data_IF_158815862849
#
_entry.id   IF_158815862849
#
_cell.length_a   1.000
_cell.length_b   1.000
_cell.length_c   1.000
_cell.angle_alpha   90.00
_cell.angle_beta   90.00
_cell.angle_gamma   90.00
#
_symmetry.space_group_name_H-M   'P 1'
#
loop_
_entity.id
_entity.type
_entity.pdbx_description
1 polymer ?
#
# COMPACT_ATOMS: atom_id res chain seq x y z
N UNK A 1 -7.56 18.60 4.27
CA UNK A 1 -8.02 17.32 4.25
C UNK A 1 -8.23 16.73 2.60
N UNK A 2 -7.57 15.06 2.44
CA UNK A 2 -7.48 14.37 1.58
C UNK A 2 -8.49 13.66 1.50
N UNK A 3 -9.38 13.36 0.57
CA UNK A 3 -10.36 12.38 0.36
C UNK A 3 -9.89 11.64 -0.55
N UNK A 4 -9.43 10.46 -0.42
CA UNK A 4 -9.66 9.21 -1.37
C UNK A 4 -10.90 8.51 -1.31
N UNK A 5 -11.29 8.40 -2.59
CA UNK A 5 -12.62 8.02 -3.27
C UNK A 5 -12.45 7.28 -3.85
N UNK A 6 -11.06 6.12 -3.63
CA UNK A 6 -11.19 5.04 -3.97
C UNK A 6 -11.84 3.36 -3.95
N UNK A 7 -11.09 2.85 -4.56
CA UNK A 7 -12.29 1.17 -5.46
C UNK A 7 -11.38 0.30 -3.87
N UNK A 8 -10.84 0.61 -2.83
CA UNK A 8 -10.42 -0.93 -2.51
C UNK A 8 -9.08 -0.38 -1.32
N UNK A 9 -8.35 0.44 -0.79
CA UNK A 9 -7.21 0.91 0.02
C UNK A 9 -7.23 2.60 0.62
N UNK A 10 -6.41 2.31 1.40
CA UNK A 10 -5.93 3.58 2.31
C UNK A 10 -4.47 3.55 2.56
N UNK A 11 -3.59 4.52 2.31
CA UNK A 11 -2.21 4.38 2.71
C UNK A 11 -1.92 6.01 3.61
N UNK A 12 -1.96 5.82 4.61
CA UNK A 12 -1.72 7.38 5.69
C UNK A 12 -0.45 7.69 5.40
N UNK A 13 0.30 8.42 5.07
CA UNK A 13 1.79 8.84 5.26
C UNK A 13 1.51 10.53 5.48
N UNK A 14 2.14 10.85 6.17
CA UNK A 14 2.24 12.20 7.03
C UNK A 14 4.01 12.91 6.52
N UNK A 15 3.79 13.70 5.73
CA UNK A 15 5.10 14.25 5.28
C UNK A 15 5.48 16.06 5.73
N UNK A 16 6.88 16.22 5.40
CA UNK A 16 6.82 17.69 5.71
C UNK A 16 7.73 18.01 4.59
N UNK A 17 7.10 19.51 3.92
CA UNK A 17 7.61 19.71 3.22
C UNK A 17 9.19 20.62 3.21
N UNK A 18 10.15 19.83 2.37
CA UNK A 18 11.76 20.85 2.90
C UNK A 18 11.41 22.03 1.64
N UNK A 19 12.56 22.78 1.88
CA UNK A 19 13.03 24.00 1.79
C UNK A 19 13.59 24.08 -0.01
N UNK A 20 13.80 22.97 -0.69
CA UNK A 20 13.95 22.21 -1.76
C UNK A 20 13.05 21.95 -2.49
N UNK A 21 11.94 21.56 -1.99
CA UNK A 21 10.33 21.13 -2.42
C UNK A 21 10.62 19.56 -2.28
N UNK A 22 11.41 19.12 -1.66
CA UNK A 22 10.93 17.58 -1.50
C UNK A 22 10.07 17.47 -0.08
N UNK A 23 9.97 15.90 0.29
CA UNK A 23 8.91 15.56 1.04
C UNK A 23 10.40 15.23 2.09
N UNK A 24 9.57 15.08 3.80
CA UNK A 24 10.83 13.70 4.46
C UNK A 24 9.18 13.15 5.05
N UNK A 25 8.95 12.36 5.79
CA UNK A 25 8.43 11.12 6.07
C UNK A 25 8.30 12.26 7.42
N UNK A 26 7.14 12.13 8.26
CA UNK A 26 7.37 12.73 9.88
C UNK A 26 6.37 11.58 10.49
N UNK A 27 5.60 10.99 10.05
CA UNK A 27 4.79 9.72 10.25
C UNK A 27 4.21 8.86 9.16
N UNK A 28 4.51 7.51 9.27
CA UNK A 28 4.55 6.17 8.91
C UNK A 28 2.88 5.82 8.70
N UNK A 29 2.29 5.22 7.32
CA UNK A 29 1.70 4.51 6.88
C UNK A 29 1.25 3.90 7.81
N UNK A 30 0.35 3.28 8.74
CA UNK A 30 -0.44 2.26 8.95
C UNK A 30 -1.11 1.69 7.81
N UNK A 31 -0.68 1.19 7.14
CA UNK A 31 -1.23 0.33 6.14
C UNK A 31 -0.55 -1.54 5.53
N UNK A 32 -1.45 -2.45 5.25
CA UNK A 32 -0.59 -3.57 5.09
C UNK A 32 -0.71 -3.98 3.49
N UNK A 33 -0.35 -4.67 2.90
CA UNK A 33 -0.77 -5.37 1.61
C UNK A 33 -2.09 -5.96 1.24
N UNK A 34 -2.80 -5.25 1.30
CA UNK A 34 -4.22 -5.31 0.52
C UNK A 34 -4.77 -5.01 -0.79
N UNK A 35 -4.05 -3.93 -1.44
CA UNK A 35 -4.49 -4.12 -2.75
C UNK A 35 -4.95 -4.88 -3.71
N UNK A 36 -5.56 -4.48 -5.20
CA UNK A 36 -6.19 -4.63 -5.92
C UNK A 36 -5.20 -6.16 -6.70
N UNK A 37 -3.07 -5.72 -6.87
CA UNK A 37 -2.32 -6.12 -7.75
C UNK A 37 -2.44 -7.07 -6.96
N UNK A 38 -2.25 -7.67 -5.55
CA UNK A 38 -1.89 -8.58 -5.04
C UNK A 38 -2.95 -9.80 -5.51
N UNK A 39 -4.33 -9.23 -5.23
CA UNK A 39 -5.21 -10.25 -5.82
C UNK A 39 -4.89 -10.73 -7.51
N UNK A 40 -4.54 -9.92 -8.12
CA UNK A 40 -3.80 -10.23 -9.30
C UNK A 40 -2.52 -11.33 -9.38
N UNK A 41 -1.65 -10.68 -8.45
CA UNK A 41 -0.77 -11.77 -8.42
C UNK A 41 -0.89 -13.92 -8.01
N UNK A 42 -2.25 -13.31 -6.28
CA UNK A 42 -2.14 -14.14 -5.96
C UNK A 42 -3.68 -15.38 -7.03
N UNK A 43 -3.95 -14.72 -7.97
CA UNK A 43 -4.74 -15.32 -8.76
C UNK A 43 -3.76 -15.61 -9.83
N UNK A 44 -2.98 -15.47 -10.80
CA UNK A 44 -1.87 -15.26 -11.47
C UNK A 44 -1.44 -16.80 -11.14
N UNK A 45 -0.78 -16.46 -9.82
CA UNK A 45 -0.37 -17.88 -9.41
C UNK A 45 -1.35 -19.10 -8.81
N UNK A 46 -2.71 -18.69 -8.34
CA UNK A 46 -3.33 -20.04 -8.41
C UNK A 46 -3.62 -20.37 -10.00
N UNK A 47 -3.68 -19.80 -10.93
CA UNK A 47 -4.19 -20.50 -12.61
C UNK A 47 -3.04 -21.07 -12.73
N UNK A 48 -1.54 -20.63 -12.33
CA UNK A 48 -0.20 -21.44 -12.64
C UNK A 48 -0.33 -22.49 -12.14
N UNK A 49 -0.55 -22.72 -10.80
CA UNK A 49 -0.72 -24.04 -9.81
C UNK A 49 -1.90 -24.75 -10.45
N UNK A 50 -2.81 -24.18 -11.20
CA UNK A 50 -4.09 -25.22 -11.44
C UNK A 50 -3.33 -25.70 -12.75
N UNK A 51 -2.96 -25.21 -13.81
CA UNK A 51 -2.33 -25.79 -15.07
C UNK A 51 -1.24 -26.27 -15.34
N UNK A 52 -0.28 -25.86 -13.71
CA UNK A 52 0.96 -26.83 -13.25
C UNK A 52 2.25 -26.59 -14.61
N UNK A 53 1.91 -24.83 -14.73
CA UNK A 53 2.83 -24.61 -16.16
C UNK A 53 2.73 -23.23 -15.75
N UNK A 54 4.08 -22.97 -15.27
CA UNK A 54 4.55 -21.48 -14.78
C UNK A 54 4.73 -20.54 -15.79
N UNK A 55 4.52 -20.81 -16.96
CA UNK A 55 4.77 -20.07 -18.46
C UNK A 55 3.24 -19.88 -19.23
N UNK A 56 2.28 -20.30 -18.37
CA UNK A 56 1.21 -20.02 -18.68
C UNK A 56 0.44 -18.88 -19.28
N UNK A 57 1.33 -17.79 -18.82
CA UNK A 57 0.68 -16.22 -18.73
C UNK A 57 1.44 -15.47 -20.38
N UNK A 58 2.53 -15.85 -19.77
CA UNK A 58 3.69 -15.35 -21.03
C UNK A 58 3.71 -16.30 -22.37
N UNK A 59 3.17 -17.24 -22.49
CA UNK A 59 2.56 -18.31 -23.47
C UNK A 59 1.15 -17.73 -23.68
N UNK A 60 0.17 -17.43 -23.44
CA UNK A 60 -1.10 -17.39 -23.83
C UNK A 60 -1.10 -15.27 -24.47
N UNK A 61 -0.02 -14.65 -23.85
CA UNK A 61 0.13 -13.57 -24.32
C UNK A 61 1.13 -13.72 -26.13
N UNK A 62 1.91 -14.55 -26.24
CA UNK A 62 2.48 -14.65 -27.35
C UNK A 62 1.94 -15.87 -28.37
N UNK A 63 1.26 -16.16 -27.97
CA UNK A 63 0.10 -17.26 -28.99
C UNK A 63 -0.92 -16.77 -29.08
N UNK A 64 -1.59 -15.89 -28.41
CA UNK A 64 -3.26 -15.58 -28.63
C UNK A 64 -3.33 -14.07 -27.88
N UNK A 65 -2.93 -13.18 -28.09
CA UNK A 65 -2.43 -11.64 -26.81
C UNK A 65 -4.39 -11.28 -26.63
N UNK A 66 -5.11 -11.88 -27.68
CA UNK A 66 -6.53 -11.21 -27.93
C UNK A 66 -7.27 -12.10 -26.97
N UNK A 67 -7.07 -13.31 -26.24
CA UNK A 67 -7.55 -14.19 -25.76
C UNK A 67 -6.76 -13.75 -23.87
N UNK A 68 -5.85 -13.53 -24.16
CA UNK A 68 -5.11 -12.75 -23.09
C UNK A 68 -5.68 -11.59 -22.32
N UNK A 69 -5.93 -10.46 -23.25
CA UNK A 69 -6.43 -9.43 -22.68
C UNK A 69 -8.23 -9.40 -22.90
N UNK A 70 -8.69 -10.92 -23.30
CA UNK A 70 -9.83 -11.15 -22.97
C UNK A 70 -10.20 -11.57 -21.36
N UNK A 71 -9.04 -12.50 -21.20
CA UNK A 71 -8.94 -12.96 -19.96
C UNK A 71 -8.72 -12.61 -18.81
N UNK A 72 -7.65 -11.35 -18.81
CA UNK A 72 -7.31 -10.48 -17.92
C UNK A 72 -8.70 -9.53 -17.62
N UNK A 73 -9.14 -8.93 -18.72
CA UNK A 73 -10.39 -8.39 -18.79
C UNK A 73 -11.82 -9.12 -18.31
N UNK A 74 -12.09 -10.02 -18.03
CA UNK A 74 -13.07 -10.89 -17.79
C UNK A 74 -12.37 -11.17 -16.15
N UNK A 75 -11.11 -11.64 -15.73
CA UNK A 75 -10.48 -11.51 -14.13
C UNK A 75 -10.81 -9.92 -14.19
N UNK A 76 -10.41 -9.09 -14.67
CA UNK A 76 -10.53 -7.38 -13.44
C UNK A 76 -12.63 -7.18 -13.86
N UNK A 77 -13.06 -7.91 -14.55
CA UNK A 77 -14.63 -7.74 -14.09
C UNK A 77 -14.61 -8.23 -13.16
N UNK A 78 -14.32 -9.93 -12.94
CA UNK A 78 -14.68 -10.24 -11.70
C UNK A 78 -14.25 -10.42 -10.64
N UNK A 79 -13.13 -9.28 -10.60
CA UNK A 79 -12.74 -8.47 -9.15
C UNK A 79 -13.73 -7.47 -8.62
N UNK A 80 -13.86 -6.40 -10.18
CA UNK A 80 -14.92 -5.57 -9.41
C UNK A 80 -16.25 -5.54 -8.95
N UNK A 81 -16.15 -6.97 -9.24
CA UNK A 81 -17.95 -7.47 -8.18
C UNK A 81 -17.27 -7.57 -6.63
N UNK A 82 -16.36 -7.75 -6.52
CA UNK A 82 -15.64 -8.75 -5.29
C UNK A 82 -15.49 -7.25 -4.63
N UNK A 83 -14.55 -6.44 -5.32
CA UNK A 83 -14.38 -4.85 -4.38
C UNK A 83 -15.34 -3.90 -4.38
N UNK A 84 -15.39 -3.87 -3.19
CA UNK A 84 -16.32 -2.74 -2.41
C UNK A 84 -15.84 -1.10 -2.95
N UNK A 85 -16.41 -0.41 -3.39
CA UNK A 85 -15.93 1.30 -3.68
C UNK A 85 -15.35 1.54 -2.20
N UNK A 86 -14.63 1.89 -1.71
CA UNK A 86 -14.22 2.50 -0.42
C UNK A 86 -14.06 4.02 -0.91
N UNK A 87 -13.99 4.92 0.59
CA UNK A 87 -13.64 5.88 0.62
C UNK A 87 -13.13 6.35 1.97
N UNK A 88 -12.08 7.25 1.53
CA UNK A 88 -11.11 7.32 2.66
C UNK A 88 -10.64 8.41 3.09
N UNK A 89 -10.15 9.00 4.17
CA UNK A 89 -10.17 10.53 4.44
C UNK A 89 -9.04 10.52 5.47
N UNK A 90 -8.05 11.43 5.22
CA UNK A 90 -6.98 11.97 5.58
C UNK A 90 -6.72 13.05 6.06
N UNK A 91 -6.51 13.60 7.36
CA UNK A 91 -6.58 15.54 7.80
C UNK A 91 -5.10 15.54 8.20
N UNK A 92 -4.84 16.39 7.54
CA UNK A 92 -2.91 16.67 7.54
C UNK A 92 -3.39 18.10 7.93
N UNK A 93 -1.88 18.43 8.81
CA UNK A 93 -2.15 19.95 9.08
C UNK A 93 -0.70 20.69 9.02
N UNK A 94 -0.98 21.42 8.40
CA UNK A 94 0.42 22.38 7.71
C UNK A 94 1.09 23.34 9.42
N UNK A 95 2.49 22.44 9.73
CA UNK A 95 2.92 23.06 10.50
C UNK A 95 3.88 24.15 10.55
N UNK A 96 4.54 25.22 11.48
CA UNK A 96 5.09 26.12 10.76
C UNK A 96 6.16 25.93 10.25
N UNK A 97 6.89 24.47 10.60
CA UNK A 97 8.41 24.30 9.80
C UNK A 97 8.37 23.45 8.78
N UNK A 98 6.66 24.17 7.84
CA UNK A 98 6.19 23.38 6.64
C UNK A 98 5.89 21.44 6.91
N UNK A 99 6.51 21.13 7.83
CA UNK A 99 5.46 19.81 8.09
C UNK A 99 3.96 19.24 7.58
N UNK A 100 3.92 18.34 7.55
CA UNK A 100 2.12 17.45 7.07
C UNK A 100 2.26 17.20 8.63
N UNK A 101 1.72 17.23 9.51
CA UNK A 101 0.92 16.16 10.53
C UNK A 101 -0.50 15.81 10.45
N UNK A 102 -0.88 14.64 10.56
CA UNK A 102 -1.59 13.95 10.39
C UNK A 102 -2.63 14.29 11.98
N UNK A 103 -3.72 14.96 12.09
CA UNK A 103 -4.35 15.48 12.90
C UNK A 103 -5.73 14.71 13.21
N UNK A 104 -5.93 13.37 12.36
CA UNK A 104 -7.01 13.02 12.56
C UNK A 104 -6.90 11.45 12.03
N UNK A 105 -7.20 10.87 12.42
CA UNK A 105 -6.40 9.27 11.99
C UNK A 105 -7.39 8.94 10.87
N UNK A 106 -7.13 8.23 9.79
CA UNK A 106 -8.15 8.17 8.38
C UNK A 106 -8.47 7.41 8.91
N UNK A 107 -10.18 7.77 8.72
CA UNK A 107 -11.10 7.05 8.69
C UNK A 107 -12.11 6.84 7.21
N UNK A 108 -12.63 5.79 6.94
CA UNK A 108 -13.38 5.75 5.63
C UNK A 108 -14.56 4.49 5.67
N UNK A 109 -15.02 4.23 4.71
CA UNK A 109 -16.31 3.38 4.52
C UNK A 109 -16.49 2.95 3.65
N UNK A 110 -17.46 1.90 2.74
CA UNK A 110 -17.81 1.24 1.86
C UNK A 110 -18.94 2.14 0.70
N UNK A 111 -18.93 3.16 0.89
CA UNK A 111 -19.55 4.35 0.73
C UNK A 111 -19.12 4.76 -1.12
N UNK A 112 -18.51 4.39 -1.58
CA UNK A 112 -17.83 4.52 -2.85
C UNK A 112 -18.59 4.12 -4.14
N UNK A 113 -18.48 4.88 -5.04
CA UNK A 113 -18.55 4.67 -6.47
C UNK A 113 -19.91 3.37 -6.77
N UNK A 114 -19.75 2.03 -6.02
CA UNK A 114 -20.21 1.09 -5.86
C UNK A 114 -21.65 1.07 -5.53
N UNK A 115 -21.63 1.95 -4.54
CA UNK A 115 -23.16 2.01 -3.76
C UNK A 115 -24.12 2.71 -5.10
N UNK A 116 -23.46 3.29 -5.53
CA UNK A 116 -24.23 3.94 -6.80
C UNK A 116 -24.85 3.37 -7.99
N UNK A 117 -23.65 1.88 -8.21
CA UNK A 117 -24.07 1.00 -9.48
C UNK A 117 -24.99 0.05 -8.79
N UNK A 118 -25.10 -0.35 -7.45
CA UNK A 118 -26.11 -0.95 -6.51
C UNK A 118 -27.20 -1.08 -6.55
N UNK A 119 -27.89 0.75 -6.68
CA UNK A 119 -29.31 1.31 -6.71
C UNK A 119 -29.23 1.55 -8.07
N UNK A 120 -28.46 1.26 -9.34
CA UNK A 120 -28.59 1.70 -10.47
C UNK A 120 -28.91 0.07 -11.20
N UNK A 121 -28.27 -0.95 -10.51
CA UNK A 121 -28.85 -2.93 -10.57
C UNK A 121 -30.28 -2.80 -10.37
N UNK A 122 -30.42 -2.09 -8.86
CA UNK A 122 -31.49 -2.12 -8.44
C UNK A 122 -33.02 -1.56 -9.41
N UNK A 123 -32.44 -0.33 -9.81
CA UNK A 123 -33.30 0.16 -10.95
C UNK A 123 -33.52 -0.72 -11.99
N UNK A 124 -32.51 -1.33 -12.79
CA UNK A 124 -32.92 -2.16 -13.75
C UNK A 124 -33.06 -3.38 -13.47
N UNK A 125 -33.14 -3.87 -12.51
CA UNK A 125 -33.90 -5.31 -12.28
C UNK A 125 -35.60 -4.96 -11.57
N UNK A 126 -36.03 -3.79 -11.39
CA UNK A 126 -37.24 -3.36 -11.00
C UNK A 126 -37.67 -3.10 -12.45
N UNK A 127 -37.15 -2.38 -13.34
CA UNK A 127 -37.73 -2.36 -14.91
C UNK A 127 -38.12 -3.66 -15.21
N UNK A 128 -36.82 -4.87 -15.25
CA UNK A 128 -36.96 -5.85 -15.93
C UNK A 128 -37.54 -6.94 -15.36
N UNK A 129 -38.33 -6.35 -14.00
CA UNK A 129 -39.01 -7.36 -13.38
C UNK A 129 -38.22 -8.29 -13.42
N UNK A 130 -37.13 -8.56 -13.31
CA UNK A 130 -36.35 -9.83 -13.03
C UNK A 130 -35.24 -9.34 -11.84
N UNK A 131 -35.19 -10.20 -10.48
CA UNK A 131 -34.10 -9.69 -10.42
C UNK A 131 -32.63 -10.09 -10.41
N UNK A 132 -32.32 -11.56 -11.34
CA UNK A 132 -31.70 -11.83 -11.98
C UNK A 132 -30.85 -11.44 -12.91
N UNK A 133 -31.72 -10.38 -13.64
CA UNK A 133 -30.85 -10.11 -15.07
C UNK A 133 -29.97 -9.64 -15.23
N UNK A 134 -29.09 -9.06 -14.28
CA UNK A 134 -28.10 -8.48 -14.30
C UNK A 134 -26.69 -9.70 -14.19
N UNK A 135 -27.06 -10.04 -13.16
CA UNK A 135 -26.16 -11.70 -12.66
C UNK A 135 -26.30 -12.92 -13.93
N UNK A 136 -27.69 -12.62 -14.55
CA UNK A 136 -27.43 -13.45 -15.84
C UNK A 136 -26.70 -12.94 -17.18
N UNK A 137 -26.92 -11.41 -16.90
CA UNK A 137 -26.11 -11.40 -18.11
C UNK A 137 -24.40 -11.16 -17.73
N UNK A 138 -23.97 -11.22 -16.45
CA UNK A 138 -22.91 -11.62 -16.18
C UNK A 138 -22.23 -12.62 -16.08
N UNK A 139 -23.64 -13.79 -16.12
CA UNK A 139 -22.95 -15.18 -16.37
C UNK A 139 -22.56 -15.60 -17.99
N UNK A 140 -23.69 -15.09 -18.36
CA UNK A 140 -23.50 -15.88 -19.70
C UNK A 140 -23.22 -14.53 -20.99
N UNK A 141 -23.11 -13.80 -20.62
CA UNK A 141 -22.58 -12.67 -21.71
C UNK A 141 -21.71 -11.58 -20.86
N UNK A 142 -20.63 -11.65 -20.37
CA UNK A 142 -19.67 -10.93 -19.62
C UNK A 142 -19.07 -9.45 -20.60
N UNK A 143 -18.80 -9.96 -21.84
CA UNK A 143 -18.45 -8.38 -22.45
C UNK A 143 -19.94 -7.85 -22.92
N UNK A 144 -20.90 -8.09 -23.02
CA UNK A 144 -22.08 -7.34 -23.02
C UNK A 144 -22.33 -6.39 -21.79
N UNK A 145 -22.53 -7.27 -20.28
CA UNK A 145 -22.53 -6.79 -19.17
C UNK A 145 -21.31 -5.82 -18.87
N UNK A 146 -20.09 -5.93 -19.36
CA UNK A 146 -19.36 -5.03 -19.20
C UNK A 146 -19.06 -3.48 -19.94
N UNK A 147 -19.45 -3.38 -21.19
CA UNK A 147 -19.93 -2.90 -21.84
C UNK A 147 -21.46 -1.76 -21.56
N UNK A 148 -22.43 -2.27 -20.64
CA UNK A 148 -23.26 -1.64 -20.23
C UNK A 148 -22.46 -0.69 -19.17
N UNK A 149 -22.28 -1.32 -18.04
CA UNK A 149 -21.54 -1.18 -16.72
C UNK A 149 -20.68 0.17 -17.11
N UNK A 150 -19.90 -0.12 -18.42
CA UNK A 150 -19.29 1.42 -18.44
C UNK A 150 -19.77 2.39 -19.47
N UNK A 151 -20.69 2.00 -20.18
CA UNK A 151 -21.96 3.20 -20.27
C UNK A 151 -22.39 3.61 -19.41
N UNK A 152 -22.93 3.18 -18.46
CA UNK A 152 -23.19 3.12 -16.91
C UNK A 152 -22.41 4.27 -16.28
N UNK A 153 -21.08 3.83 -15.97
CA UNK A 153 -19.43 4.79 -15.55
C UNK A 153 -19.76 5.54 -16.29
N UNK A 154 -19.32 5.91 -17.52
CA UNK A 154 -19.59 7.14 -18.63
C UNK A 154 -20.85 8.49 -17.99
N UNK A 155 -21.65 7.81 -17.98
CA UNK A 155 -23.09 8.73 -17.81
C UNK A 155 -22.82 9.16 -16.06
N UNK A 156 -22.07 8.35 -15.08
CA UNK A 156 -22.33 8.74 -14.01
C UNK A 156 -21.71 9.59 -13.39
N UNK A 157 -20.39 9.63 -14.51
CA UNK A 157 -19.37 11.03 -14.29
C UNK A 157 -19.50 12.34 -14.92
N UNK A 158 -20.43 12.34 -15.88
CA UNK A 158 -21.18 13.76 -16.59
C UNK A 158 -21.85 13.81 -15.81
N UNK A 159 -22.84 13.68 -15.10
CA UNK A 159 -24.04 14.28 -14.34
C UNK A 159 -23.53 15.69 -12.98
N UNK A 160 -24.07 16.68 -13.25
CA UNK A 160 -23.41 17.74 -12.41
C UNK A 160 -25.10 17.53 -11.73
N UNK A 161 -24.70 19.32 -10.76
CA UNK A 161 -26.16 19.85 -9.73
C UNK A 161 -26.59 20.79 -10.77
N UNK A 162 -26.56 21.38 -12.15
CA UNK A 162 -26.67 22.23 -13.01
C UNK A 162 -26.96 21.95 -14.57
N UNK A 163 -27.32 20.79 -14.61
CA UNK A 163 -27.74 19.62 -16.54
C UNK A 163 -28.89 20.31 -16.56
N UNK A 164 -28.99 20.54 -17.68
CA UNK A 164 -30.58 20.23 -18.75
C UNK A 164 -31.63 19.18 -18.16
N UNK A 165 -32.58 19.17 -17.69
CA UNK A 165 -33.49 18.23 -17.49
C UNK A 165 -33.94 17.02 -18.51
N UNK A 166 -32.90 17.04 -19.10
CA UNK A 166 -32.53 15.74 -20.26
C UNK A 166 -32.56 14.40 -19.66
N UNK A 167 -33.46 13.56 -19.97
CA UNK A 167 -33.49 12.10 -19.93
C UNK A 167 -32.03 11.07 -20.28
N UNK A 168 -31.07 10.96 -18.96
CA UNK A 168 -30.11 9.92 -19.28
C UNK A 168 -30.60 9.02 -20.40
N UNK A 169 -29.85 8.49 -21.05
CA UNK A 169 -30.10 7.58 -22.21
C UNK A 169 -29.10 6.52 -21.89
N UNK A 170 -29.63 5.22 -21.87
CA UNK A 170 -28.57 4.02 -22.02
C UNK A 170 -28.67 3.11 -23.10
N UNK A 171 -28.11 2.31 -23.57
CA UNK A 171 -28.65 1.26 -24.23
C UNK A 171 -28.50 0.23 -23.85
N UNK A 172 -30.09 0.05 -23.96
CA UNK A 172 -29.78 -1.99 -23.38
C UNK A 172 -29.18 -3.20 -24.52
N UNK A 173 -28.67 -3.80 -24.04
CA UNK A 173 -27.97 -4.68 -24.94
C UNK A 173 -28.74 -5.90 -25.07
N UNK A 174 -28.53 -6.43 -26.29
CA UNK A 174 -30.08 -7.08 -26.57
C UNK A 174 -30.26 -8.48 -26.11
N UNK A 175 -29.17 -9.05 -25.05
CA UNK A 175 -28.67 -10.38 -24.45
C UNK A 175 -29.69 -9.96 -23.21
N UNK A 176 -29.42 -8.14 -22.61
CA UNK A 176 -29.88 -8.34 -21.53
C UNK A 176 -31.47 -8.30 -21.76
N UNK A 177 -31.88 -7.88 -22.78
CA UNK A 177 -33.47 -7.67 -23.06
C UNK A 177 -34.30 -9.35 -22.58
N UNK A 178 -33.06 -10.24 -23.55
CA UNK A 178 -33.99 -11.97 -23.75
C UNK A 178 -34.16 -12.17 -21.59
N UNK A 179 -33.73 -11.68 -21.06
CA UNK A 179 -34.03 -11.66 -19.44
C UNK A 179 -34.98 -10.92 -19.02
N UNK A 180 -35.42 -10.20 -19.70
CA UNK A 180 -36.77 -9.39 -18.85
C UNK A 180 -37.61 -10.42 -18.95
N UNK A 181 -38.68 -10.02 -17.98
CA UNK A 181 -39.76 -10.83 -17.96
C UNK A 181 -41.41 -10.14 -18.60
N UNK A 182 -40.68 -9.07 -19.09
CA UNK A 182 -41.71 -7.89 -19.42
C UNK A 182 -41.08 -6.95 -20.86
N UNK A 183 -42.02 -6.67 -21.50
CA UNK A 183 -41.51 -5.87 -22.86
C UNK A 183 -40.68 -4.81 -22.42
N UNK A 184 -39.57 -4.31 -23.00
CA UNK A 184 -38.97 -3.51 -22.97
C UNK A 184 -38.14 -2.53 -24.00
N UNK A 185 -38.06 -1.53 -23.73
CA UNK A 185 -37.79 -0.60 -24.74
C UNK A 185 -36.36 -0.89 -25.41
N UNK A 186 -35.86 -0.29 -26.33
CA UNK A 186 -34.23 -0.33 -27.14
C UNK A 186 -33.54 0.43 -26.60
N UNK A 187 -33.70 1.00 -25.44
CA UNK A 187 -32.74 1.94 -24.11
C UNK A 187 -33.51 1.95 -23.23
N UNK A 188 -32.82 2.72 -21.66
CA UNK A 188 -33.24 2.87 -20.56
C UNK A 188 -33.26 4.57 -21.13
N UNK A 189 -34.52 5.46 -20.35
CA UNK A 189 -34.59 6.52 -20.06
C UNK A 189 -34.09 6.71 -18.38
N UNK A 190 -33.63 7.69 -17.97
CA UNK A 190 -33.67 7.78 -16.43
C UNK A 190 -33.33 9.07 -16.09
N UNK A 191 -34.80 9.98 -15.80
CA UNK A 191 -34.94 10.99 -15.28
C UNK A 191 -33.74 11.45 -14.65
N UNK A 192 -33.24 12.69 -14.48
CA UNK A 192 -32.21 12.83 -14.33
C UNK A 192 -32.11 13.35 -12.66
N UNK A 193 -32.80 13.67 -12.11
CA UNK A 193 -33.31 13.44 -10.67
C UNK A 193 -33.44 12.28 -9.84
N UNK A 194 -34.36 11.33 -11.09
CA UNK A 194 -34.01 10.02 -10.38
C UNK A 194 -32.49 9.12 -10.49
N UNK A 195 -31.66 9.63 -11.57
CA UNK A 195 -30.40 9.29 -11.51
C UNK A 195 -29.64 9.85 -10.54
N UNK A 196 -29.87 11.32 -10.11
CA UNK A 196 -29.01 12.00 -9.03
C UNK A 196 -29.60 11.08 -7.02
N UNK A 197 -30.91 10.50 -7.54
CA UNK A 197 -31.07 9.33 -6.59
C UNK A 197 -30.42 8.45 -6.27
N UNK A 198 -30.13 7.83 -7.33
CA UNK A 198 -28.82 6.59 -7.08
C UNK A 198 -27.44 7.17 -6.18
N UNK A 199 -27.56 8.70 -6.31
CA UNK A 199 -26.13 8.90 -5.46
C UNK A 199 -26.43 9.44 -3.91
N UNK A 200 -27.81 9.52 -3.64
CA UNK A 200 -27.91 9.58 -2.88
C UNK A 200 -27.50 9.41 -0.78
N UNK A 201 -27.84 7.48 -0.97
CA UNK A 201 -26.82 7.27 -0.16
C UNK A 201 -25.38 7.30 0.05
N UNK A 202 -24.50 7.45 -0.96
CA UNK A 202 -23.10 7.67 -1.07
C UNK A 202 -23.15 9.41 -0.62
N UNK A 203 -23.72 9.99 -0.87
CA UNK A 203 -23.75 11.48 -0.80
C UNK A 203 -23.67 12.26 0.44
N UNK A 204 -24.77 11.40 0.77
CA UNK A 204 -25.35 11.43 2.56
C UNK A 204 -24.32 11.05 3.54
N UNK A 205 -23.82 10.20 3.32
CA UNK A 205 -22.75 9.35 4.14
C UNK A 205 -21.26 10.35 4.17
N UNK A 206 -20.97 10.56 2.74
CA UNK A 206 -19.94 11.55 2.33
C UNK A 206 -19.91 12.71 3.48
N UNK A 207 -21.04 13.29 3.35
CA UNK A 207 -20.94 14.75 3.95
C UNK A 207 -21.48 14.86 5.15
N UNK A 208 -21.34 13.50 5.61
CA UNK A 208 -21.64 13.76 7.21
C UNK A 208 -20.20 12.69 8.43
N UNK A 209 -19.55 12.49 7.16
CA UNK A 209 -17.89 12.04 7.08
C UNK A 209 -17.45 13.37 7.71
N UNK A 210 -17.45 14.08 6.49
CA UNK A 210 -16.93 15.36 6.26
C UNK A 210 -17.39 16.37 7.31
N UNK A 211 -18.34 16.21 8.20
CA UNK A 211 -18.93 16.99 9.03
C UNK A 211 -18.15 16.67 10.09
N UNK A 212 -18.32 15.06 10.82
CA UNK A 212 -17.48 14.60 11.87
C UNK A 212 -16.16 14.98 11.89
N UNK A 213 -15.99 15.33 10.80
CA UNK A 213 -14.19 15.56 10.82
C UNK A 213 -13.85 16.97 11.20
N UNK A 214 -14.72 17.81 10.17
CA UNK A 214 -14.97 18.96 10.71
C UNK A 214 -15.09 19.64 12.22
N UNK A 215 -16.27 18.70 13.20
CA UNK A 215 -16.63 18.91 14.23
C UNK A 215 -15.17 18.60 14.95
N UNK A 216 -14.42 17.59 14.86
CA UNK A 216 -13.51 17.38 15.84
C UNK A 216 -12.11 17.66 15.77
N UNK A 217 -11.64 18.34 14.54
CA UNK A 217 -10.23 19.43 13.90
C UNK A 217 -10.63 20.63 14.09
N UNK A 218 -8.97 21.54 14.26
CA UNK A 218 -9.52 22.89 14.95
C UNK A 218 -9.67 23.80 13.40
N UNK A 219 -9.51 23.10 12.56
CA UNK A 219 -9.65 23.87 11.48
C UNK A 219 -9.72 22.96 9.87
N UNK A 220 -9.88 23.43 8.99
CA UNK A 220 -9.88 22.90 7.31
C UNK A 220 -10.13 24.07 6.29
N UNK A 221 -8.90 24.26 6.31
CA UNK A 221 -8.51 25.33 4.74
C UNK A 221 -9.03 24.38 3.80
N UNK A 222 -8.06 23.51 2.93
CA UNK A 222 -8.82 22.44 2.04
C UNK A 222 -9.57 21.06 1.91
N UNK A 223 -9.87 21.33 1.12
CA UNK A 223 -10.37 19.44 1.28
C UNK A 223 -9.26 19.30 -0.54
N UNK A 224 -9.08 18.38 -0.36
CA UNK A 224 -7.95 17.39 -1.81
C UNK A 224 -9.38 16.30 -1.95
N UNK A 225 -9.68 16.69 -3.46
CA UNK A 225 -10.72 15.04 -3.70
C UNK A 225 -9.86 14.22 -4.50
N UNK A 226 -9.63 13.11 -4.61
CA UNK A 226 -8.85 12.06 -5.22
C UNK A 226 -9.42 10.72 -5.06
N UNK A 227 -8.97 9.84 -6.24
CA UNK A 227 -9.80 8.98 -6.57
C UNK A 227 -11.08 9.04 -7.49
N UNK A 228 -10.76 7.37 -8.07
CA UNK A 228 -11.95 7.35 -9.19
C UNK A 228 -13.44 8.08 -9.00
N UNK A 229 -13.93 7.93 -8.11
CA UNK A 229 -15.17 8.21 -7.48
C UNK A 229 -14.97 9.57 -7.61
N UNK A 230 -14.20 10.61 -6.93
CA UNK A 230 -13.86 11.66 -7.35
C UNK A 230 -14.45 12.48 -8.87
N UNK A 231 -14.04 11.96 -9.43
CA UNK A 231 -14.61 11.94 -11.20
C UNK A 231 -15.63 12.27 -11.22
N UNK A 232 -16.99 12.27 -10.56
CA UNK A 232 -18.12 12.34 -10.88
C UNK A 232 -18.64 14.26 -10.41
N UNK A 233 -18.69 14.69 -11.56
CA UNK A 233 -19.23 16.33 -11.06
C UNK A 233 -20.33 16.46 -9.97
N UNK A 234 -21.59 15.64 -9.97
CA UNK A 234 -22.23 15.88 -9.52
C UNK A 234 -21.89 15.90 -7.39
N UNK A 235 -21.13 14.83 -7.58
CA UNK A 235 -20.01 14.62 -6.30
C UNK A 235 -19.73 15.52 -6.01
N UNK A 236 -18.58 16.20 -6.65
CA UNK A 236 -17.84 17.48 -6.26
C UNK A 236 -18.56 18.48 -6.34
N UNK A 237 -20.02 18.79 -6.83
CA UNK A 237 -20.33 19.83 -6.37
C UNK A 237 -21.48 19.76 -5.29
N UNK A 238 -21.78 18.71 -4.81
CA UNK A 238 -22.36 18.11 -3.98
C UNK A 238 -21.87 18.94 -2.38
N UNK A 239 -20.11 18.70 -2.62
CA UNK A 239 -19.33 18.72 -1.57
C UNK A 239 -19.36 20.47 -1.42
N UNK A 240 -18.99 20.88 -3.00
CA UNK A 240 -18.65 22.45 -2.91
C UNK A 240 -19.79 23.32 -2.47
N UNK A 241 -20.69 23.41 -3.11
CA UNK A 241 -22.32 23.74 -2.49
C UNK A 241 -22.77 23.13 -0.71
N UNK A 242 -22.02 22.83 -0.18
CA UNK A 242 -22.48 21.99 0.74
C UNK A 242 -22.40 23.22 1.99
N UNK A 243 -23.30 23.73 2.65
CA UNK A 243 -23.56 25.21 3.39
C UNK A 243 -22.41 25.04 4.64
N UNK A 244 -22.03 23.77 5.11
CA UNK A 244 -21.10 23.48 6.08
C UNK A 244 -19.61 23.56 5.76
N UNK A 245 -19.33 23.64 4.52
CA UNK A 245 -18.01 23.52 3.69
C UNK A 245 -18.01 24.70 3.02
N UNK A 246 -18.60 25.92 3.08
CA UNK A 246 -18.61 27.34 2.33
C UNK A 246 -17.70 28.51 2.29
N UNK A 247 -16.58 27.72 3.73
CA UNK A 247 -15.53 28.46 3.79
C UNK A 247 -14.24 27.88 3.68
N UNK A 248 -14.44 26.48 2.90
CA UNK A 248 -13.31 25.54 2.66
C UNK A 248 -13.04 25.69 1.40
N UNK A 249 -11.79 25.28 1.17
CA UNK A 249 -11.26 25.61 -0.61
C UNK A 249 -11.60 24.23 -0.95
N UNK A 250 -12.66 23.11 -2.01
CA UNK A 250 -12.76 22.13 -2.56
C UNK A 250 -11.45 22.55 -3.52
N UNK A 251 -10.91 21.46 -3.46
CA UNK A 251 -9.76 21.42 -5.04
C UNK A 251 -9.88 19.79 -5.59
N UNK A 252 -9.93 19.61 -6.87
CA UNK A 252 -10.05 18.46 -7.65
C UNK A 252 -8.86 18.59 -8.74
N UNK A 253 -7.82 17.45 -8.64
CA UNK A 253 -6.52 18.03 -9.49
C UNK A 253 -7.26 17.38 -10.93
N UNK A 254 -6.58 17.53 -12.22
CA UNK A 254 -7.03 17.51 -13.45
C UNK A 254 -8.13 15.92 -13.78
N UNK A 255 -6.93 14.88 -13.35
CA UNK A 255 -7.57 13.72 -13.29
C UNK A 255 -7.27 12.89 -12.00
N UNK A 256 -8.66 12.73 -11.50
CA UNK A 256 -8.31 12.98 -10.07
C UNK A 256 -8.27 10.93 -9.67
N UNK A 257 -8.65 10.54 -10.81
CA UNK A 257 -9.11 8.83 -10.37
C UNK A 257 -6.91 8.56 -10.93
N UNK A 258 -6.30 9.06 -11.72
CA UNK A 258 -5.30 8.62 -11.39
C UNK A 258 -3.66 9.17 -11.00
N UNK A 259 -4.08 10.22 -9.86
CA UNK A 259 -3.31 11.05 -9.61
C UNK A 259 -2.56 10.26 -8.13
N UNK A 260 -3.09 9.64 -7.80
CA UNK A 260 -2.05 8.60 -6.75
C UNK A 260 -1.19 7.99 -7.40
N UNK A 261 -1.12 7.20 -8.64
CA UNK A 261 -0.57 6.35 -9.12
C UNK A 261 0.34 7.33 -9.80
N UNK A 262 -0.14 8.65 -10.74
CA UNK A 262 0.83 9.63 -10.78
C UNK A 262 2.15 10.08 -9.88
N UNK A 263 1.63 10.30 -8.49
CA UNK A 263 1.98 10.65 -7.09
C UNK A 263 3.09 9.30 -7.27
N UNK A 264 2.91 7.81 -7.39
CA UNK A 264 3.50 6.64 -7.29
C UNK A 264 4.95 6.24 -8.29
N UNK A 265 4.52 6.79 -9.60
CA UNK A 265 5.33 6.87 -10.37
C UNK A 265 6.38 7.81 -10.32
N UNK A 266 5.97 9.43 -10.33
CA UNK A 266 6.85 10.36 -10.08
C UNK A 266 8.25 9.96 -8.63
N UNK A 267 7.52 9.49 -7.50
CA UNK A 267 8.05 8.86 -6.29
C UNK A 267 9.23 7.54 -7.09
N UNK A 268 8.62 6.41 -7.86
CA UNK A 268 9.72 5.90 -8.29
C UNK A 268 10.52 6.21 -9.14
N UNK A 269 10.50 7.40 -10.17
CA UNK A 269 11.45 7.93 -11.01
C UNK A 269 11.94 8.43 -9.82
N UNK A 270 11.78 9.63 -8.66
CA UNK A 270 12.53 10.31 -8.21
C UNK A 270 12.24 9.73 -6.28
N UNK A 271 13.13 8.92 -5.74
CA UNK A 271 12.67 8.51 -5.06
C UNK A 271 13.15 9.43 -3.54
N UNK A 272 14.04 10.24 -4.31
CA UNK A 272 14.97 11.24 -3.21
C UNK A 272 14.09 12.52 -3.19
N UNK A 273 12.87 12.63 -3.88
CA UNK A 273 12.03 13.43 -3.60
C UNK A 273 11.44 13.10 -2.16
N UNK A 274 11.52 11.76 -1.59
CA UNK A 274 11.56 11.35 -0.42
C UNK A 274 13.03 11.55 0.70
N UNK A 275 13.34 12.81 1.11
CA UNK A 275 14.73 13.30 1.90
C UNK A 275 14.76 12.44 3.03
N UNK A 276 14.07 12.17 3.98
CA UNK A 276 13.77 10.98 5.25
C UNK A 276 12.63 10.26 5.35
N UNK A 277 12.91 9.12 6.26
CA UNK A 277 11.55 8.22 6.60
C UNK A 277 11.99 8.34 8.22
N UNK A 278 10.60 7.93 9.00
CA UNK A 278 10.37 7.21 10.15
C UNK A 278 10.59 6.02 10.04
N UNK A 279 11.82 5.38 11.02
CA UNK A 279 12.00 3.46 11.41
C UNK A 279 10.54 3.08 11.83
N UNK A 280 9.84 2.44 11.26
CA UNK A 280 8.48 1.57 11.59
C UNK A 280 8.74 0.90 13.16
N UNK A 281 10.15 0.12 12.67
CA UNK A 281 10.65 -0.85 13.47
C UNK A 281 12.45 -0.51 14.34
N UNK A 282 12.52 -0.75 15.18
CA UNK A 282 14.33 -0.82 15.67
C UNK A 282 14.83 -1.92 14.43
N UNK A 283 15.77 -1.84 14.33
CA UNK A 283 16.97 -2.03 13.40
C UNK A 283 17.99 -2.50 13.66
N UNK A 284 18.93 -3.91 13.81
CA UNK A 284 20.14 -4.26 14.67
C UNK A 284 20.64 -5.31 13.77
N UNK A 285 21.51 -5.42 14.24
CA UNK A 285 22.21 -7.03 14.06
C UNK A 285 22.69 -7.93 15.20
N UNK A 286 22.76 -9.14 14.99
CA UNK A 286 22.76 -10.51 15.99
C UNK A 286 23.98 -10.21 16.56
N UNK A 287 24.64 -10.33 17.65
CA UNK A 287 26.51 -10.19 17.78
C UNK A 287 26.33 -10.66 19.43
N UNK A 288 27.25 -10.80 19.38
CA UNK A 288 28.05 -11.85 20.54
C UNK A 288 28.57 -10.98 21.11
N UNK A 289 28.36 -10.75 22.85
CA UNK A 289 29.98 -9.93 23.35
C UNK A 289 29.84 -11.14 24.54
N UNK A 290 31.15 -9.67 25.17
CA UNK A 290 31.71 -10.40 26.61
C UNK A 290 30.61 -10.74 28.13
N UNK A 291 30.80 -12.12 28.41
CA UNK A 291 29.97 -12.11 29.04
C UNK A 291 29.95 -11.55 30.41
N UNK A 292 29.09 -10.73 31.07
CA UNK A 292 29.01 -10.41 32.26
C UNK A 292 27.92 -10.48 33.69
N UNK A 293 28.36 -11.13 33.99
CA UNK A 293 26.98 -12.00 35.20
C UNK A 293 26.66 -10.72 35.59
N UNK A 294 26.69 -9.44 36.54
CA UNK A 294 25.58 -8.14 36.56
C UNK A 294 24.88 -8.38 35.54
N UNK A 295 24.81 -7.98 34.14
CA UNK A 295 24.13 -7.80 33.37
C UNK A 295 23.70 -8.52 31.75
N UNK A 296 23.90 -9.83 31.88
CA UNK A 296 24.02 -10.94 30.95
C UNK A 296 22.91 -11.58 32.21
N UNK A 297 21.99 -12.54 31.57
CA UNK A 297 21.31 -13.52 32.39
C UNK A 297 22.03 -15.20 32.02
N UNK A 298 22.79 -15.82 32.79
CA UNK A 298 23.28 -16.94 33.09
C UNK A 298 22.88 -17.99 31.76
N UNK A 299 21.50 -17.89 31.02
CA UNK A 299 20.98 -18.85 29.88
C UNK A 299 21.77 -18.75 28.88
N UNK A 300 22.05 -17.48 28.58
CA UNK A 300 22.84 -16.68 27.75
C UNK A 300 24.35 -16.58 27.42
N UNK A 301 24.98 -17.49 28.46
CA UNK A 301 26.38 -17.56 28.43
C UNK A 301 26.82 -18.85 27.62
N UNK A 302 27.67 -18.59 27.17
CA UNK A 302 28.96 -19.46 26.14
C UNK A 302 29.77 -19.68 26.82
N UNK A 303 30.59 -20.25 26.10
CA UNK A 303 32.40 -20.72 26.46
C UNK A 303 32.54 -20.73 24.93
N UNK A 304 33.20 -19.66 24.03
CA UNK A 304 33.67 -19.41 22.48
C UNK A 304 34.90 -19.96 22.25
N UNK A 305 36.41 -20.14 22.38
CA UNK A 305 37.73 -20.20 21.78
C UNK A 305 38.07 -19.95 23.50
N UNK A 306 37.86 -20.37 24.61
CA UNK A 306 38.03 -20.22 25.77
C UNK A 306 37.38 -18.52 26.54
N UNK A 307 36.89 -18.01 25.79
CA UNK A 307 36.12 -16.68 26.26
C UNK A 307 34.62 -16.91 26.59
N UNK A 308 34.13 -16.56 28.22
CA UNK A 308 32.73 -16.53 28.26
C UNK A 308 32.36 -15.22 27.76
N UNK A 309 31.06 -15.67 26.58
CA UNK A 309 30.37 -14.85 25.42
C UNK A 309 29.05 -14.92 25.65
N UNK A 310 28.26 -14.17 26.05
CA UNK A 310 26.63 -13.69 26.11
C UNK A 310 26.45 -13.76 24.27
N UNK A 311 25.57 -14.79 23.66
CA UNK A 311 25.28 -15.18 22.34
C UNK A 311 23.90 -14.43 22.56
N UNK A 312 23.10 -13.96 20.84
CA UNK A 312 22.23 -13.81 20.73
C UNK A 312 21.87 -12.03 20.90
N UNK A 313 22.36 -11.24 21.40
CA UNK A 313 22.54 -9.62 21.62
C UNK A 313 22.32 -9.12 20.23
N UNK A 314 20.82 -8.52 20.87
CA UNK A 314 20.83 -7.32 19.86
C UNK A 314 21.07 -6.17 19.62
N UNK A 315 22.34 -5.65 19.22
CA UNK A 315 22.82 -4.74 18.89
C UNK A 315 22.28 -3.66 17.62
N UNK A 316 21.63 -2.39 18.56
CA UNK A 316 20.35 -1.40 17.74
C UNK A 316 21.46 -0.36 17.05
N UNK A 317 20.85 0.06 15.81
CA UNK A 317 21.59 1.00 14.94
C UNK A 317 20.46 2.13 14.29
N UNK A 318 19.43 1.94 14.36
CA UNK A 318 17.70 2.72 14.23
C UNK A 318 17.15 2.29 15.28
N UNK A 319 16.82 3.19 15.45
CA UNK A 319 15.41 2.69 16.81
C UNK A 319 14.05 3.22 16.23
N UNK A 320 12.76 2.41 16.55
CA UNK A 320 11.52 2.85 16.01
C UNK A 320 11.16 4.22 16.47
N UNK A 321 10.80 5.31 15.49
CA UNK A 321 10.78 6.40 15.32
C UNK A 321 11.55 7.53 15.16
N UNK A 322 13.00 6.67 15.29
CA UNK A 322 13.78 7.40 14.36
C UNK A 322 13.88 8.22 13.08
N UNK A 323 13.88 9.28 12.97
CA UNK A 323 13.83 9.75 11.53
C UNK A 323 15.46 9.86 10.98
N UNK A 324 15.11 9.11 9.80
CA UNK A 324 16.24 8.91 8.62
C UNK A 324 16.36 9.08 7.49
N UNK A 325 17.64 10.15 7.17
CA UNK A 325 17.61 10.67 5.83
C UNK A 325 17.83 9.66 4.72
N UNK A 326 17.56 9.65 3.65
CA UNK A 326 17.74 9.27 2.92
C UNK A 326 19.13 8.63 2.64
N UNK A 327 19.32 7.37 2.53
CA UNK A 327 21.19 6.96 2.52
C UNK A 327 21.68 7.54 3.64
N UNK A 328 20.97 7.84 4.77
CA UNK A 328 21.83 7.12 6.13
C UNK A 328 22.38 6.22 6.47
N UNK A 329 24.21 6.44 6.69
CA UNK A 329 24.73 5.45 6.86
C UNK A 329 24.70 5.11 8.49
N UNK A 330 25.40 4.10 8.58
CA UNK A 330 25.12 3.53 10.47
C UNK A 330 26.44 2.35 10.19
N UNK A 331 27.59 2.51 10.86
CA UNK A 331 28.36 1.76 10.61
C UNK A 331 28.91 0.68 11.72
N UNK A 332 29.07 -0.76 11.93
CA UNK A 332 29.39 -1.21 12.51
C UNK A 332 30.87 -1.96 12.36
N UNK A 333 31.28 -2.38 13.15
CA UNK A 333 32.77 -3.14 13.46
C UNK A 333 32.55 -4.23 14.38
N UNK A 334 32.72 -5.86 13.55
CA UNK A 334 32.93 -6.64 14.33
C UNK A 334 34.06 -7.38 14.67
N UNK A 335 34.39 -8.59 15.42
CA UNK A 335 35.39 -9.27 16.16
C UNK A 335 35.39 -10.52 15.77
N UNK A 336 35.49 -11.77 14.98
CA UNK A 336 35.34 -13.51 15.13
C UNK A 336 36.40 -13.90 15.74
N UNK A 337 36.38 -14.73 16.34
CA UNK A 337 37.40 -15.80 16.94
C UNK A 337 37.55 -16.91 16.12
N UNK A 338 38.62 -17.66 15.95
CA UNK A 338 39.12 -19.32 15.38
C UNK A 338 39.82 -19.60 15.97
N UNK A 339 40.37 -19.40 17.29
CA UNK A 339 41.40 -20.17 17.47
C UNK A 339 41.45 -21.49 17.45
N UNK A 340 40.33 -22.44 17.85
CA UNK A 340 40.17 -23.56 17.84
C UNK A 340 40.07 -24.18 16.57
N UNK A 341 40.69 -25.40 15.98
CA UNK A 341 40.72 -26.07 14.68
C UNK A 341 39.74 -26.23 14.17
N UNK A 342 38.05 -26.33 14.93
CA UNK A 342 36.98 -27.07 14.44
C UNK A 342 36.46 -25.62 14.52
N UNK A 343 36.79 -24.36 14.70
CA UNK A 343 36.07 -23.23 14.63
C UNK A 343 36.76 -22.72 13.51
N UNK A 344 38.20 -22.76 12.41
CA UNK A 344 38.46 -22.56 11.28
C UNK A 344 37.84 -22.66 10.12
N UNK A 345 36.74 -23.76 9.84
CA UNK A 345 35.71 -23.70 9.08
C UNK A 345 34.69 -23.04 9.19
N UNK A 346 34.66 -22.57 9.90
CA UNK A 346 32.77 -21.91 10.70
C UNK A 346 32.52 -20.93 10.33
N UNK A 347 31.41 -20.61 9.09
CA UNK A 347 31.39 -19.08 8.74
C UNK A 347 30.90 -18.51 9.37
N UNK A 348 31.27 -16.98 8.77
CA UNK A 348 30.60 -16.21 10.19
C UNK A 348 28.96 -15.79 9.11
N UNK A 349 28.37 -15.37 10.34
CA UNK A 349 27.09 -15.19 9.96
C UNK A 349 26.60 -13.72 10.76
N UNK A 350 25.86 -12.98 9.73
CA UNK A 350 25.86 -11.53 9.50
C UNK A 350 24.45 -11.39 9.53
N UNK A 351 23.22 -11.29 10.51
CA UNK A 351 22.09 -11.39 10.29
C UNK A 351 21.50 -9.90 10.99
N UNK A 352 20.46 -9.24 10.36
CA UNK A 352 20.28 -8.18 10.51
C UNK A 352 18.39 -8.66 11.09
N UNK A 353 17.78 -7.51 12.19
CA UNK A 353 16.86 -7.96 12.38
C UNK A 353 16.03 -7.06 12.52
N UNK A 354 14.37 -6.58 12.64
CA UNK A 354 13.88 -5.54 13.09
C UNK A 354 13.03 -6.33 14.28
N UNK A 355 12.86 -5.12 15.25
CA UNK A 355 12.04 -5.27 16.61
C UNK A 355 11.04 -4.18 16.92
N UNK A 356 9.87 -4.90 17.52
CA UNK A 356 9.26 -3.52 17.46
C UNK A 356 9.40 -2.92 18.65
N UNK A 357 9.50 -3.42 20.22
CA UNK A 357 9.53 -2.49 21.10
C UNK A 357 11.08 -3.10 21.89
N UNK A 358 11.86 -2.47 21.34
CA UNK A 358 13.30 -1.79 21.91
C UNK A 358 13.42 -0.88 21.82
N UNK A 359 13.92 -0.20 23.02
CA UNK A 359 14.45 1.46 22.99
C UNK A 359 15.61 1.24 22.99
N UNK A 360 16.34 2.38 22.91
CA UNK A 360 18.21 2.56 22.86
C UNK A 360 18.60 2.47 24.19
N UNK A 361 19.51 1.57 24.16
CA UNK A 361 20.42 0.98 25.74
C UNK A 361 19.96 0.16 26.29
N UNK A 362 18.36 -0.11 25.81
CA UNK A 362 17.61 -1.79 26.57
C UNK A 362 18.24 -2.85 26.22
N UNK A 363 19.05 -3.34 27.19
CA UNK A 363 19.40 -4.94 27.03
C UNK A 363 18.45 -5.55 26.06
N UNK A 364 18.44 -6.54 24.49
CA UNK A 364 17.28 -7.18 24.24
C UNK A 364 18.24 -8.02 23.76
N UNK A 365 17.64 -9.68 23.01
CA UNK A 365 17.94 -11.01 22.71
C UNK A 365 17.26 -10.79 21.21
N UNK A 366 17.92 -11.04 20.45
CA UNK A 366 17.39 -11.51 19.32
C UNK A 366 16.47 -12.96 19.22
N UNK A 367 16.46 -13.47 20.06
CA UNK A 367 15.67 -14.67 20.31
C UNK A 367 14.04 -14.38 21.38
N UNK A 368 14.26 -13.13 21.64
CA UNK A 368 12.92 -12.89 22.17
C UNK A 368 11.75 -12.61 21.47
N UNK A 369 10.88 -12.58 22.55
CA UNK A 369 9.68 -12.36 21.20
C UNK A 369 9.52 -11.17 20.82
N UNK A 370 9.00 -10.61 19.25
CA UNK A 370 8.96 -9.52 18.72
C UNK A 370 10.12 -8.90 17.70
N UNK A 371 10.78 -10.11 17.74
CA UNK A 371 11.94 -10.04 16.93
C UNK A 371 11.60 -10.97 15.75
N UNK A 372 12.06 -10.38 14.69
CA UNK A 372 12.01 -10.77 13.01
C UNK A 372 13.25 -10.69 12.09
N UNK A 373 13.99 -11.91 11.68
CA UNK A 373 14.95 -11.75 11.05
C UNK A 373 14.68 -11.20 9.73
N UNK A 374 15.66 -9.82 9.09
CA UNK A 374 15.10 -9.33 8.12
C UNK A 374 16.29 -10.18 6.74
N UNK A 375 17.19 -10.41 6.96
CA UNK A 375 18.22 -10.66 5.88
C UNK A 375 19.36 -11.79 6.96
N UNK A 376 20.47 -12.39 5.96
CA UNK A 376 21.53 -12.99 6.37
C UNK A 376 22.82 -12.62 5.48
N UNK A 377 23.81 -12.62 5.48
CA UNK A 377 25.22 -12.49 4.75
C UNK A 377 25.76 -13.47 5.90
N UNK A 378 26.43 -14.64 4.50
CA UNK A 378 27.28 -15.30 5.01
C UNK A 378 28.94 -15.37 4.02
N UNK A 379 30.11 -15.01 5.37
CA UNK A 379 30.97 -14.84 4.84
C UNK A 379 31.81 -16.04 5.12
N UNK A 380 32.54 -17.22 4.00
CA UNK A 380 32.80 -18.61 4.00
C UNK A 380 34.50 -18.20 4.36
N UNK A 381 35.12 -19.26 4.85
CA UNK A 381 36.20 -19.32 5.21
C UNK A 381 37.47 -19.38 3.87
N UNK A 382 38.49 -18.71 4.12
CA UNK A 382 39.44 -19.17 3.02
C UNK A 382 39.76 -20.93 3.32
N UNK A 383 40.23 -21.09 2.09
CA UNK A 383 40.47 -23.01 1.97
C UNK A 383 41.35 -23.04 3.02
N UNK A 384 42.46 -22.63 3.78
CA UNK A 384 43.00 -22.46 4.39
C UNK A 384 42.49 -22.63 6.20
N UNK A 385 41.23 -22.48 5.92
CA UNK A 385 40.34 -21.54 7.58
C UNK A 385 40.70 -19.96 7.85
N UNK A 386 40.20 -19.82 8.74
CA UNK A 386 40.71 -18.27 9.50
C UNK A 386 41.63 -18.14 10.20
N UNK A 387 42.15 -17.34 9.98
CA UNK A 387 43.14 -16.55 10.62
C UNK A 387 42.85 -16.31 12.37
N UNK A 388 43.60 -16.95 13.41
CA UNK A 388 42.86 -16.24 14.48
C UNK A 388 41.68 -15.45 14.97
N UNK A 389 42.17 -14.68 14.36
CA UNK A 389 40.94 -13.58 14.87
C UNK A 389 40.67 -12.61 13.27
N UNK A 390 39.56 -12.77 12.87
CA UNK A 390 38.98 -11.91 12.03
C UNK A 390 38.32 -10.58 12.31
N UNK A 391 38.60 -9.65 11.76
CA UNK A 391 37.71 -8.38 11.86
C UNK A 391 36.88 -8.23 10.13
N UNK A 392 35.51 -7.60 10.89
CA UNK A 392 34.81 -7.07 9.56
C UNK A 392 33.95 -5.88 9.76
N UNK A 393 33.87 -5.00 8.94
CA UNK A 393 33.30 -3.82 8.96
C UNK A 393 32.07 -3.87 8.00
N UNK A 394 31.40 -3.16 8.54
CA UNK A 394 29.99 -2.96 7.78
C UNK A 394 29.19 -1.56 8.02
N UNK A 395 28.99 -1.17 7.02
CA UNK A 395 27.96 -0.20 6.61
C UNK A 395 26.71 -0.04 6.17
N UNK A 396 25.92 -0.07 6.53
CA UNK A 396 24.53 0.10 6.63
C UNK A 396 23.68 1.41 6.44
N UNK A 397 22.92 1.08 5.24
CA UNK A 397 22.15 2.62 4.51
C UNK A 397 20.88 2.51 4.29
N UNK A 398 19.96 3.15 5.05
CA UNK A 398 18.84 3.43 5.80
C UNK A 398 18.02 4.54 4.71
N UNK A 399 16.83 4.38 4.99
CA UNK A 399 16.21 5.60 4.34
C UNK A 399 15.56 5.54 3.24
N UNK A 400 15.53 4.39 2.50
CA UNK A 400 15.24 3.99 1.33
C UNK A 400 14.41 2.93 1.77
N UNK A 401 12.95 2.19 0.65
CA UNK A 401 12.76 1.57 0.18
C UNK A 401 13.15 -0.35 1.12
N UNK A 402 14.43 -0.02 0.91
CA UNK A 402 15.27 -1.09 1.24
C UNK A 402 16.36 -0.73 2.11
N UNK A 403 16.94 -1.70 2.84
CA UNK A 403 18.26 -1.60 3.77
C UNK A 403 19.47 -1.69 2.88
N UNK A 404 20.43 -1.18 2.58
CA UNK A 404 21.55 -1.80 1.81
C UNK A 404 22.52 -1.58 2.71
N UNK A 405 23.55 -3.24 2.75
CA UNK A 405 24.62 -3.47 3.17
C UNK A 405 25.97 -3.53 2.77
N UNK A 406 27.15 -3.27 2.64
CA UNK A 406 28.35 -3.26 2.55
C UNK A 406 29.20 -3.97 3.58
N UNK A 407 29.79 -4.61 3.02
CA UNK A 407 31.21 -5.36 4.28
C UNK A 407 31.92 -6.07 3.60
N UNK A 408 32.90 -6.17 4.71
CA UNK A 408 34.43 -6.90 4.23
C UNK A 408 34.86 -7.21 5.19
N UNK A 409 35.65 -8.41 5.35
CA UNK A 409 36.84 -9.14 6.37
C UNK A 409 38.10 -9.12 6.18
N UNK A 410 38.58 -8.87 7.48
CA UNK A 410 40.26 -9.08 6.95
C UNK A 410 40.84 -9.91 6.60
N UNK A 411 40.64 -11.36 6.46
CA UNK A 411 40.93 -12.72 6.22
C UNK A 411 41.06 -12.55 4.59
N UNK A 412 39.59 -12.57 4.07
CA UNK A 412 39.15 -12.41 2.26
C UNK A 412 39.35 -11.37 1.83
N UNK A 413 39.49 -10.14 2.24
CA UNK A 413 39.53 -8.79 1.60
C UNK A 413 38.58 -8.44 0.98
N UNK A 414 37.40 -9.36 0.76
CA UNK A 414 36.44 -9.09 -0.11
C UNK A 414 34.85 -8.38 0.08
N UNK A 415 34.65 -7.59 -0.59
CA UNK A 415 33.43 -6.23 -0.14
C UNK A 415 32.24 -7.41 -0.93
N UNK A 416 31.79 -7.44 0.04
CA UNK A 416 30.39 -8.14 -0.43
C UNK A 416 28.93 -6.80 0.10
N UNK A 417 28.35 -6.61 -1.21
CA UNK A 417 27.57 -5.76 -1.38
C UNK A 417 25.71 -6.11 -1.49
N UNK A 418 25.00 -5.80 -0.70
CA UNK A 418 23.38 -6.56 -0.73
C UNK A 418 22.42 -5.76 -0.47
N UNK A 419 20.86 -5.56 -1.00
CA UNK A 419 20.09 -5.56 0.13
C UNK A 419 19.23 -5.95 0.95
N UNK A 420 18.28 -5.34 1.42
CA UNK A 420 17.18 -6.45 2.27
C UNK A 420 15.88 -6.13 1.74
N UNK A 421 15.02 -6.28 1.41
CA UNK A 421 13.48 -5.99 1.48
C UNK A 421 12.71 -5.64 2.49
N UNK A 422 12.08 -5.04 2.81
CA UNK A 422 11.14 -4.67 3.97
C UNK A 422 9.83 -4.73 3.72
N UNK A 423 9.31 -5.39 4.46
CA UNK A 423 7.85 -5.72 4.88
C UNK A 423 7.06 -4.92 5.20
#
# INVERSE_FOLDING_TARGET
>A
MVLDMGGGTVDIVVHKIMENDTLAEVYKASAGDWGGTIVDAQFKEFVVGLLKNNYCFEQLWDLAPLDALDFERDFEAKKRQISRGTIDTVVHKIMKDETLVEVYKASGGDWGGTIVDAEFKAFVTKLFKNEHCIDKLWELAPRDALEFERDFEAKKRQISCDTSLDDIRLQIPYRLKMFANTEVQEHIYVYQPQFQGFFKTAKEEIIRMIENIIAEVESIEFIILVGGFSCSEFLKDSIRCHPAFSTIKVISPPEPGTVVLKGAVAFGYSPRAVSARICRYSYGLRVNKPFGSKIHPQCKRVIIDGDEICKDVFHGLVYKNDLIKYDEERSYTGISRHRNKDRKFVSIEIILYEAKNVTEGQLAFVTDEGFKSVGKIVCKPPENGWPDTVKYTLKIYFGQTNIRIETCDTANNVQIKTSFELD
#
